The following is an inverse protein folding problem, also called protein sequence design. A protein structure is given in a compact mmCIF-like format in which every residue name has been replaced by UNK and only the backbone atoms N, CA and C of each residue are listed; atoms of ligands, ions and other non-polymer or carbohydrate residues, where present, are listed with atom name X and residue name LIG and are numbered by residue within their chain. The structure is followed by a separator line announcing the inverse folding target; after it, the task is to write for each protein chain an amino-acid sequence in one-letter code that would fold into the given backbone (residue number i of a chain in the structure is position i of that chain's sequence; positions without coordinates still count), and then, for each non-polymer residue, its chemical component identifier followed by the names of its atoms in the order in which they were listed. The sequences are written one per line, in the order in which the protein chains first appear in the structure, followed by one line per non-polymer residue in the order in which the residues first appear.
data_IF_158008829252
#
_entry.id   IF_158008829252
#
_cell.length_a   1.000
_cell.length_b   1.000
_cell.length_c   1.000
_cell.angle_alpha   90.00
_cell.angle_beta   90.00
_cell.angle_gamma   90.00
#
_symmetry.space_group_name_H-M   'P 1'
#
loop_
_entity.id
_entity.type
_entity.pdbx_description
1 polymer ?
#
# COMPACT_ATOMS: atom_id res chain seq x y z
N UNK A 1 -0.70 -6.62 -14.76
CA UNK A 1 -0.11 -5.52 -14.85
C UNK A 1 1.05 -6.46 -13.34
N UNK A 2 2.21 -4.99 -13.09
CA UNK A 2 3.31 -5.14 -12.42
C UNK A 2 3.06 -4.68 -11.65
N UNK A 3 3.26 -4.44 -10.03
CA UNK A 3 3.45 -2.85 -9.73
C UNK A 3 4.78 -3.84 -7.94
N UNK A 4 5.87 -2.70 -8.09
CA UNK A 4 6.40 -3.42 -6.88
C UNK A 4 7.30 -2.03 -5.72
N UNK A 5 7.16 -2.54 -4.79
CA UNK A 5 6.98 -1.39 -3.54
C UNK A 5 8.23 -1.74 -2.81
N UNK A 6 9.47 -1.05 -2.55
CA UNK A 6 10.84 -1.52 -1.71
C UNK A 6 10.25 -1.62 -0.07
N UNK A 7 10.88 -1.86 0.64
CA UNK A 7 10.92 -2.05 2.20
C UNK A 7 11.76 -0.35 2.79
N UNK A 8 11.80 0.30 3.77
CA UNK A 8 12.63 1.43 4.54
C UNK A 8 12.95 1.09 5.72
N UNK A 9 13.96 1.53 5.96
CA UNK A 9 14.74 1.49 7.21
C UNK A 9 14.77 3.47 7.09
N UNK A 10 14.86 3.61 8.51
CA UNK A 10 14.36 4.97 9.30
C UNK A 10 16.60 5.19 9.70
N UNK A 11 16.77 6.73 9.01
CA UNK A 11 18.04 6.65 9.91
C UNK A 11 18.31 7.27 10.30
N UNK A 12 17.22 8.52 10.73
CA UNK A 12 17.34 9.22 11.60
C UNK A 12 15.56 9.83 12.19
N UNK A 13 15.24 10.01 13.22
CA UNK A 13 13.79 10.56 13.50
C UNK A 13 12.81 9.50 13.80
N UNK A 14 13.23 8.35 13.92
CA UNK A 14 12.16 7.32 13.92
C UNK A 14 11.29 7.53 14.88
N UNK A 15 11.06 7.99 16.17
CA UNK A 15 10.20 8.53 17.28
C UNK A 15 9.98 10.00 16.88
N UNK A 16 10.40 10.79 15.76
CA UNK A 16 9.94 11.99 15.61
C UNK A 16 9.00 12.26 14.35
N UNK A 17 8.50 11.70 13.50
CA UNK A 17 7.74 11.16 12.56
C UNK A 17 6.11 11.51 12.84
N UNK A 18 6.20 11.12 13.71
CA UNK A 18 4.05 11.05 13.99
C UNK A 18 4.55 12.49 14.94
N UNK A 19 5.48 13.08 15.35
CA UNK A 19 5.21 14.26 15.94
C UNK A 19 5.52 15.48 15.08
N UNK A 20 5.83 14.80 13.95
CA UNK A 20 5.59 16.40 12.99
C UNK A 20 6.77 17.42 12.75
N UNK A 21 8.09 15.89 13.10
CA UNK A 21 9.42 16.37 13.12
C UNK A 21 10.46 15.68 11.73
N UNK A 22 11.44 16.18 11.56
CA UNK A 22 12.29 15.89 10.80
C UNK A 22 12.60 14.66 10.67
N UNK A 23 12.67 13.84 9.54
CA UNK A 23 13.30 12.01 9.55
C UNK A 23 14.17 12.30 8.46
N UNK A 24 15.00 11.29 8.36
CA UNK A 24 15.68 10.63 7.08
C UNK A 24 15.66 9.44 7.13
N UNK A 25 14.85 8.80 6.34
CA UNK A 25 14.57 7.55 6.20
C UNK A 25 15.00 7.11 3.99
N UNK A 26 15.48 6.01 4.17
CA UNK A 26 16.08 5.16 2.86
C UNK A 26 15.11 4.13 2.32
N UNK A 27 14.70 4.20 1.70
CA UNK A 27 14.15 2.73 0.52
C UNK A 27 15.25 2.01 0.57
N UNK A 28 15.24 0.22 0.46
CA UNK A 28 16.68 -0.85 0.78
C UNK A 28 15.91 -1.69 -0.12
N UNK A 29 16.75 -2.65 -1.01
CA UNK A 29 16.25 -3.40 -1.90
C UNK A 29 15.79 -4.68 -1.68
N UNK A 30 14.81 -4.65 -0.80
CA UNK A 30 13.80 -5.84 -0.52
C UNK A 30 12.35 -5.41 -0.85
N UNK A 31 11.76 -5.99 -1.95
CA UNK A 31 10.71 -5.84 -3.08
C UNK A 31 9.05 -6.50 -2.07
N UNK A 32 8.17 -5.64 -2.15
CA UNK A 32 7.01 -6.12 -2.18
C UNK A 32 6.43 -6.07 -3.46
N UNK A 33 6.04 -7.29 -4.24
CA UNK A 33 5.15 -6.98 -5.55
C UNK A 33 3.98 -7.54 -5.74
N UNK A 34 3.48 -6.64 -6.42
CA UNK A 34 1.53 -7.18 -6.92
C UNK A 34 1.84 -7.33 -8.46
N UNK A 35 1.56 -8.44 -8.54
CA UNK A 35 1.30 -8.88 -9.73
C UNK A 35 0.03 -9.68 -10.25
N UNK A 36 -0.65 -9.21 -11.29
CA UNK A 36 -1.76 -9.76 -11.60
C UNK A 36 -2.64 -9.01 -13.23
N UNK A 37 -4.06 -10.05 -13.54
CA UNK A 37 -4.58 -10.16 -14.43
C UNK A 37 -5.87 -10.30 -14.50
N UNK A 38 -6.59 -9.05 -15.19
CA UNK A 38 -8.12 -9.42 -14.88
C UNK A 38 -8.31 -10.56 -15.19
N UNK A 39 -9.38 -11.23 -14.17
CA UNK A 39 -10.74 -12.21 -14.80
C UNK A 39 -12.09 -11.67 -14.72
N UNK A 40 -12.75 -13.38 -15.53
CA UNK A 40 -14.17 -12.28 -16.27
C UNK A 40 -15.41 -12.38 -15.03
N UNK A 41 -14.66 -12.16 -13.85
CA UNK A 41 -16.02 -12.19 -12.41
C UNK A 41 -15.77 -10.55 -11.70
N UNK A 42 -16.69 -10.63 -10.81
CA UNK A 42 -16.29 -9.59 -9.88
C UNK A 42 -15.88 -9.91 -8.88
N UNK A 43 -14.84 -10.07 -8.75
CA UNK A 43 -14.02 -10.83 -7.63
C UNK A 43 -12.73 -10.67 -7.79
N UNK A 44 -11.85 -9.81 -6.18
CA UNK A 44 -10.57 -9.64 -6.21
C UNK A 44 -9.95 -11.07 -5.51
N UNK A 45 -9.52 -11.19 -6.78
CA UNK A 45 -8.51 -12.55 -5.51
C UNK A 45 -7.45 -12.54 -5.34
N UNK A 46 -7.01 -12.40 -4.22
CA UNK A 46 -5.69 -12.17 -3.71
C UNK A 46 -5.13 -13.18 -3.72
N UNK A 47 -3.80 -13.85 -3.87
CA UNK A 47 -3.15 -14.72 -3.74
C UNK A 47 -1.77 -14.70 -2.62
N UNK A 48 -1.93 -14.49 -1.65
CA UNK A 48 -0.91 -14.22 -0.14
C UNK A 48 0.44 -15.12 -0.28
N UNK A 49 1.09 -15.19 -1.57
CA UNK A 49 1.92 -16.68 -1.39
C UNK A 49 3.09 -16.76 -0.39
N UNK A 50 3.37 -15.99 0.49
CA UNK A 50 4.31 -15.54 1.52
C UNK A 50 3.85 -16.15 2.62
N UNK A 51 1.91 -16.35 3.10
CA UNK A 51 1.19 -16.52 3.72
C UNK A 51 0.38 -18.21 3.59
N UNK A 52 0.70 -18.67 2.32
CA UNK A 52 0.09 -19.25 2.22
C UNK A 52 -1.65 -19.58 2.19
N UNK A 53 -2.20 -17.81 1.53
CA UNK A 53 -3.21 -17.83 2.29
C UNK A 53 -4.16 -17.28 0.68
N UNK A 54 -5.14 -17.24 0.43
CA UNK A 54 -5.81 -17.05 -0.98
C UNK A 54 -7.19 -16.26 -0.30
N UNK A 55 -7.22 -15.15 -0.66
CA UNK A 55 -8.55 -14.22 -0.21
C UNK A 55 -9.29 -13.53 -1.22
N UNK A 56 -11.04 -13.89 -1.19
CA UNK A 56 -11.97 -13.01 -2.34
C UNK A 56 -12.35 -11.77 -2.05
N UNK A 57 -12.68 -10.85 -2.26
CA UNK A 57 -13.44 -9.53 -2.24
C UNK A 57 -14.37 -9.58 -3.37
N UNK A 58 -15.51 -9.04 -3.07
CA UNK A 58 -16.27 -8.45 -4.29
C UNK A 58 -15.93 -7.31 -4.44
N UNK A 59 -15.92 -6.91 -5.83
CA UNK A 59 -15.43 -5.23 -6.04
C UNK A 59 -17.06 -4.80 -6.08
N UNK A 60 -17.89 -4.92 -5.27
CA UNK A 60 -18.88 -4.25 -4.88
C UNK A 60 -19.29 -4.71 -3.19
N UNK A 61 -18.01 -5.15 -2.87
CA UNK A 61 -18.22 -5.12 -1.16
C UNK A 61 -18.44 -4.08 -0.16
N UNK A 62 -19.15 -4.19 1.00
CA UNK A 62 -19.18 -2.80 1.57
C UNK A 62 -18.33 -2.61 2.54
N UNK A 63 -18.13 -1.09 2.04
CA UNK A 63 -16.73 -0.57 3.02
C UNK A 63 -17.03 -0.07 4.25
N UNK A 64 -18.26 0.30 4.72
CA UNK A 64 -18.46 0.68 5.83
C UNK A 64 -17.70 0.35 7.17
N UNK A 65 -17.63 -1.09 7.48
CA UNK A 65 -17.43 -1.35 8.35
C UNK A 65 -15.92 -2.43 7.56
N UNK A 66 -14.74 -2.37 8.50
CA UNK A 66 -13.31 -3.14 8.38
C UNK A 66 -12.64 -3.07 9.44
N UNK A 67 -12.25 -4.12 10.13
CA UNK A 67 -11.43 -4.35 10.82
C UNK A 67 -10.19 -3.80 11.06
N UNK A 68 -10.03 -3.00 11.66
CA UNK A 68 -8.19 -2.39 11.80
C UNK A 68 -7.33 -3.29 11.54
N UNK A 69 -6.50 -3.07 10.77
CA UNK A 69 -5.09 -3.80 10.06
C UNK A 69 -5.83 -4.69 9.03
N UNK A 70 -6.82 -4.22 8.59
CA UNK A 70 -6.93 -4.98 7.18
C UNK A 70 -6.77 -4.09 5.95
N UNK A 71 -5.42 -4.02 5.69
CA UNK A 71 -5.02 -3.03 4.82
C UNK A 71 -5.34 -3.49 3.49
N UNK A 72 -5.25 -4.64 2.87
CA UNK A 72 -6.41 -4.50 1.38
C UNK A 72 -7.98 -4.23 1.52
N UNK A 73 -8.70 -4.03 2.38
CA UNK A 73 -9.94 -3.68 2.49
C UNK A 73 -10.14 -1.78 2.61
N UNK A 74 -8.90 -1.47 3.06
CA UNK A 74 -8.50 -0.04 3.50
C UNK A 74 -7.99 0.77 2.25
N UNK A 75 -7.06 -0.06 1.75
CA UNK A 75 -7.07 0.42 0.36
C UNK A 75 -8.01 0.58 -0.73
N UNK A 76 -9.00 -0.69 -1.01
CA UNK A 76 -9.81 -0.28 -1.53
C UNK A 76 -11.32 0.98 -1.40
N UNK A 77 -11.16 1.43 -0.24
CA UNK A 77 -11.64 2.00 0.41
C UNK A 77 -11.18 3.25 0.69
N UNK A 78 -9.76 3.49 0.21
CA UNK A 78 -9.24 4.57 -0.02
C UNK A 78 -9.18 4.83 -1.47
N UNK A 79 -9.17 4.00 -2.46
CA UNK A 79 -9.14 4.27 -3.74
C UNK A 79 -10.48 5.15 -4.50
N UNK A 80 -11.78 4.04 -3.48
CA UNK A 80 -13.18 4.44 -3.79
C UNK A 80 -13.24 5.73 -3.85
N UNK A 81 -12.95 6.39 -2.38
CA UNK A 81 -13.31 7.84 -1.81
C UNK A 81 -12.73 8.61 -2.47
N UNK A 82 -11.39 8.07 -3.62
CA UNK A 82 -10.65 9.33 -4.48
C UNK A 82 -11.35 9.31 -6.05
N UNK A 83 -12.16 8.23 -6.28
CA UNK A 83 -13.28 7.84 -7.52
C UNK A 83 -12.61 7.07 -8.45
N UNK A 84 -11.48 5.81 -7.79
CA UNK A 84 -11.33 4.89 -8.57
C UNK A 84 -12.37 3.90 -8.86
N UNK A 85 -12.83 3.91 -9.37
CA UNK A 85 -14.02 2.47 -10.31
C UNK A 85 -13.38 1.51 -10.51
N UNK A 86 -13.50 0.64 -9.44
CA UNK A 86 -12.58 -0.66 -9.88
C UNK A 86 -13.75 -1.71 -10.50
N UNK A 87 -14.16 -1.74 -12.03
CA UNK A 87 -14.81 -2.02 -12.44
C UNK A 87 -14.77 -3.65 -13.31
N UNK A 88 -13.67 -4.49 -13.18
CA UNK A 88 -13.61 -6.06 -13.15
C UNK A 88 -13.06 -6.40 -12.20
N UNK A 89 -12.99 -8.00 -11.62
CA UNK A 89 -12.05 -8.72 -11.08
C UNK A 89 -10.66 -9.05 -11.69
N UNK A 90 -9.86 -9.11 -10.55
CA UNK A 90 -8.47 -9.28 -10.58
C UNK A 90 -8.08 -10.41 -10.23
N UNK A 91 -7.12 -11.44 -10.89
CA UNK A 91 -6.82 -12.31 -10.08
C UNK A 91 -5.15 -11.90 -9.55
N UNK A 92 -4.50 -11.60 -8.23
CA UNK A 92 -3.89 -11.05 -8.23
C UNK A 92 -3.05 -12.00 -7.09
N UNK A 93 -1.26 -11.78 -7.34
CA UNK A 93 -0.55 -12.17 -6.75
C UNK A 93 0.21 -11.80 -5.77
N UNK A 94 0.32 -11.67 -4.58
CA UNK A 94 1.32 -10.75 -3.90
C UNK A 94 2.40 -11.33 -3.28
N UNK A 95 4.02 -11.37 -3.79
CA UNK A 95 4.92 -12.01 -2.98
C UNK A 95 5.68 -10.79 -2.75
N UNK A 96 6.62 -11.30 -0.99
CA UNK A 96 7.55 -10.36 -0.48
C UNK A 96 8.94 -11.15 0.36
N UNK A 97 10.00 -10.23 -0.48
CA UNK A 97 10.94 -10.08 0.01
C UNK A 97 11.31 -9.67 1.38
N UNK A 98 10.18 -8.70 1.84
CA UNK A 98 10.07 -8.37 3.21
C UNK A 98 9.94 -9.16 4.26
N UNK A 99 10.39 -9.03 5.25
CA UNK A 99 10.25 -9.90 6.14
C UNK A 99 9.67 -9.33 7.62
N UNK A 100 8.48 -9.78 7.37
CA UNK A 100 7.15 -9.85 8.44
C UNK A 100 7.37 -9.16 9.85
N UNK A 101 7.23 -8.05 10.86
CA UNK A 101 7.50 -7.88 11.87
C UNK A 101 9.06 -7.49 11.98
N UNK A 102 9.47 -7.26 10.79
CA UNK A 102 10.86 -6.60 11.38
C UNK A 102 11.70 -5.08 11.31
N UNK A 103 10.23 -4.54 11.39
CA UNK A 103 10.45 -2.83 11.58
C UNK A 103 10.46 -2.21 10.59
N UNK A 104 11.08 -2.67 9.40
CA UNK A 104 11.30 -2.20 8.11
C UNK A 104 10.24 -2.24 6.83
N UNK A 105 8.61 -1.82 7.53
CA UNK A 105 7.46 -1.65 6.83
C UNK A 105 6.47 -2.22 5.84
N UNK A 106 6.89 -3.58 5.98
CA UNK A 106 5.89 -4.47 5.52
C UNK A 106 4.49 -4.01 4.60
N UNK A 107 3.85 -3.41 5.70
CA UNK A 107 2.04 -3.32 5.99
C UNK A 107 1.93 -2.20 4.72
N UNK A 108 3.00 -1.11 5.21
CA UNK A 108 3.21 0.08 4.05
C UNK A 108 3.63 -0.14 2.84
N UNK A 109 4.73 -1.07 2.57
CA UNK A 109 4.79 -1.42 1.05
C UNK A 109 3.79 -2.43 0.29
N UNK A 110 2.98 -2.76 1.66
CA UNK A 110 1.97 -3.87 0.61
C UNK A 110 0.90 -2.56 0.43
N UNK A 111 0.56 -1.58 1.10
CA UNK A 111 -0.63 -0.52 0.71
C UNK A 111 -0.17 0.12 -0.60
N UNK A 112 1.32 0.70 -0.53
CA UNK A 112 1.77 1.05 -1.55
C UNK A 112 1.90 0.27 -3.20
N UNK A 113 1.94 -1.07 -3.05
CA UNK A 113 2.37 -1.42 -4.00
C UNK A 113 0.89 -1.51 -4.44
N UNK A 114 -0.24 -2.05 -3.67
CA UNK A 114 -1.63 -2.07 -3.89
C UNK A 114 -2.03 -0.93 -4.99
N UNK A 115 -2.23 0.02 -4.09
CA UNK A 115 -2.47 1.75 -4.76
C UNK A 115 -1.62 1.95 -6.35
N UNK A 116 -0.63 1.73 -6.30
CA UNK A 116 -0.21 1.84 -7.43
C UNK A 116 -0.38 1.13 -8.62
N UNK A 117 -0.67 -0.12 -8.40
CA UNK A 117 -0.83 -1.53 -8.91
C UNK A 117 -2.58 -1.16 -9.71
N UNK A 118 -3.56 -0.73 -8.67
CA UNK A 118 -4.69 0.02 -8.87
C UNK A 118 -4.93 0.92 -9.70
N UNK A 119 -4.03 2.34 -9.68
CA UNK A 119 -3.75 3.24 -9.72
C UNK A 119 -3.12 3.15 -11.84
N UNK A 120 -2.59 2.47 -11.67
CA UNK A 120 -1.74 2.04 -13.06
C UNK A 120 -2.67 1.03 -14.06
N UNK A 121 -3.69 0.87 -13.31
CA UNK A 121 -5.24 0.08 -14.42
C UNK A 121 -6.16 0.90 -14.78
N UNK A 122 -6.88 2.02 -13.62
CA UNK A 122 -7.66 2.80 -13.74
C UNK A 122 -7.75 4.32 -14.13
N UNK A 123 -6.66 4.60 -13.69
CA UNK A 123 -6.34 6.56 -13.98
C UNK A 123 -4.65 6.46 -13.54
N UNK A 124 -4.43 5.81 -14.50
CA UNK A 124 -2.25 6.23 -15.28
C UNK A 124 -1.89 6.93 -14.86
N UNK A 125 -2.90 8.12 -15.33
CA UNK A 125 -2.23 9.30 -15.63
C UNK A 125 -1.86 10.70 -14.74
N UNK A 126 -2.61 9.75 -13.14
CA UNK A 126 -2.42 10.09 -11.44
C UNK A 126 -0.99 9.60 -11.06
N UNK A 127 -0.37 8.68 -11.78
CA UNK A 127 0.38 7.85 -11.25
C UNK A 127 1.36 8.64 -10.58
N UNK A 128 1.77 9.34 -9.45
CA UNK A 128 3.06 9.78 -9.00
C UNK A 128 3.44 9.41 -7.71
N UNK A 129 4.94 9.48 -7.17
CA UNK A 129 5.16 9.26 -5.99
C UNK A 129 4.20 9.85 -4.72
N UNK A 130 4.13 11.27 -5.21
CA UNK A 130 3.13 12.20 -3.90
C UNK A 130 2.01 11.58 -3.73
N UNK A 131 1.26 11.25 -4.49
CA UNK A 131 -0.02 10.73 -5.03
C UNK A 131 -0.57 9.53 -3.96
N UNK A 132 0.85 8.80 -5.07
CA UNK A 132 0.37 7.40 -3.65
C UNK A 132 0.57 7.33 -2.68
N UNK A 133 1.94 8.11 -1.84
CA UNK A 133 2.12 8.37 -0.71
C UNK A 133 0.84 8.95 0.13
N UNK A 134 0.59 9.88 -0.19
CA UNK A 134 -0.60 10.75 0.63
C UNK A 134 -1.80 9.39 0.41
N UNK A 135 -2.29 8.93 -0.91
CA UNK A 135 -3.35 7.81 -0.39
C UNK A 135 -2.86 6.61 0.48
N UNK A 136 -1.39 5.90 0.13
CA UNK A 136 -1.08 5.35 1.62
C UNK A 136 -1.07 5.42 2.67
N UNK A 137 -0.76 6.89 3.00
CA UNK A 137 -1.06 7.05 4.46
C UNK A 137 -2.36 7.48 4.86
N UNK A 138 -3.34 8.12 4.17
CA UNK A 138 -5.18 7.90 4.28
C UNK A 138 -5.21 6.67 4.61
N UNK A 139 -5.00 5.31 3.86
CA UNK A 139 -5.18 4.52 3.67
C UNK A 139 -4.82 3.69 5.09
N UNK A 140 -3.45 3.42 5.39
CA UNK A 140 -2.70 3.25 6.87
C UNK A 140 -2.93 4.14 7.74
N UNK A 141 -3.12 4.71 7.80
CA UNK A 141 -2.64 5.73 9.25
C UNK A 141 -4.45 6.62 9.42
N UNK A 142 -5.05 7.59 8.46
CA UNK A 142 -6.12 8.12 8.41
C UNK A 142 -7.15 7.58 9.13
N UNK A 143 -7.15 6.54 8.20
CA UNK A 143 -8.71 5.63 8.06
C UNK A 143 -8.94 4.81 9.47
N UNK A 144 -7.77 4.31 9.73
CA UNK A 144 -7.77 3.38 10.51
C UNK A 144 -7.56 4.00 12.50
N UNK A 145 -7.42 5.26 12.19
CA UNK A 145 -7.60 6.01 13.52
C UNK A 145 -6.01 6.18 13.99
N UNK A 146 -5.24 5.63 13.29
CA UNK A 146 -3.84 5.83 13.82
C UNK A 146 -3.04 6.87 14.05
N UNK A 147 -2.17 6.81 15.12
CA UNK A 147 -1.13 8.18 15.08
C UNK A 147 0.21 7.92 14.16
N UNK A 148 0.22 7.12 13.53
CA UNK A 148 1.45 7.76 12.93
C UNK A 148 1.84 8.20 11.82
N UNK A 149 3.41 8.56 11.84
CA UNK A 149 3.83 9.75 11.09
C UNK A 149 3.94 8.81 9.41
N UNK A 150 4.51 9.93 8.75
CA UNK A 150 4.28 10.26 6.75
C UNK A 150 5.45 9.13 6.19
N UNK A 151 6.50 8.95 7.49
CA UNK A 151 7.59 8.46 6.73
C UNK A 151 7.54 7.39 5.91
N UNK A 152 6.87 6.24 6.33
CA UNK A 152 7.04 5.21 5.87
C UNK A 152 6.58 5.05 4.43
N UNK A 153 5.07 5.73 4.35
CA UNK A 153 4.44 5.87 2.92
C UNK A 153 5.30 6.53 1.93
N UNK A 154 5.67 7.78 2.09
CA UNK A 154 6.33 8.95 1.56
C UNK A 154 8.00 8.29 0.98
N UNK A 155 8.52 7.28 1.84
CA UNK A 155 10.13 6.90 1.61
C UNK A 155 10.00 5.40 0.89
N UNK A 156 9.08 4.92 1.05
CA UNK A 156 8.30 3.33 0.19
C UNK A 156 8.35 3.99 -0.93
N UNK A 157 7.38 5.12 -1.26
CA UNK A 157 6.66 5.74 -2.92
C UNK A 157 8.01 6.20 -3.49
N UNK A 158 8.38 7.17 -2.90
CA UNK A 158 9.71 7.81 -3.74
C UNK A 158 11.06 7.04 -4.07
N UNK A 159 11.26 6.06 -2.81
CA UNK A 159 12.88 5.67 -3.05
C UNK A 159 13.72 6.62 -2.98
N UNK A 160 15.42 5.88 -3.03
CA UNK A 160 16.15 6.37 -2.33
C UNK A 160 16.33 6.74 -1.20
N UNK A 161 17.10 7.71 -0.67
CA UNK A 161 16.98 8.05 0.25
C UNK A 161 16.24 9.48 0.31
N UNK A 162 15.69 9.81 1.66
CA UNK A 162 14.69 11.00 1.55
C UNK A 162 14.54 11.86 2.64
N UNK A 163 14.25 13.00 2.90
CA UNK A 163 14.26 14.03 3.68
C UNK A 163 12.85 14.61 4.04
N UNK A 164 12.35 14.26 5.24
CA UNK A 164 10.67 14.57 5.34
C UNK A 164 10.81 15.67 6.45
N UNK A 165 10.12 16.66 6.26
CA UNK A 165 10.01 17.51 7.00
C UNK A 165 8.49 18.05 7.39
#
# INVERSE_FOLDING_TARGET
MLSKAPARICLFGDHQDYLGLPVIACAIDKYLTVSGNPNQTDLLNFDLIDLNRIRSININSDLSQIEKGDHIMFVLKTLKSHGVIISKGYDIKIKSEIFINAGISSSSALIVALINFFLKIYIPEKVSAKYISELAYESEVLQQGGSGGKMDQYSISNGNTIFLE
#
